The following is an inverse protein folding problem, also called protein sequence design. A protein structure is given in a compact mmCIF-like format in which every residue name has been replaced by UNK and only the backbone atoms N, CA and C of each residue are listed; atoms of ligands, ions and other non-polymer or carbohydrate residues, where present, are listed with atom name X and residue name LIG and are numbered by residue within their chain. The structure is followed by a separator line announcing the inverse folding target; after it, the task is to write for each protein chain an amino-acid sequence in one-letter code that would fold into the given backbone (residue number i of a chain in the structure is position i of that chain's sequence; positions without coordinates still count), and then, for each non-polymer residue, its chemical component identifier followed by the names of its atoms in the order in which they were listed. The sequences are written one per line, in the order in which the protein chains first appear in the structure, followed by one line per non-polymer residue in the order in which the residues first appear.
data_IF_696841791538
#
_entry.id   IF_696841791538
#
_cell.length_a   1.000
_cell.length_b   1.000
_cell.length_c   1.000
_cell.angle_alpha   90.00
_cell.angle_beta   90.00
_cell.angle_gamma   90.00
#
_symmetry.space_group_name_H-M   'P 1'
#
loop_
_entity.id
_entity.type
_entity.pdbx_description
1 polymer ?
#
# COMPACT_ATOMS: atom_id res chain seq x y z
N UNK A 1 -37.08 -47.74 33.21
CA UNK A 1 -38.66 -46.99 34.20
C UNK A 1 -38.51 -45.79 33.33
N UNK A 2 -39.41 -45.87 32.37
CA UNK A 2 -40.98 -45.48 32.24
C UNK A 2 -40.83 -43.85 32.27
N UNK A 3 -41.65 -43.64 31.06
CA UNK A 3 -43.01 -43.38 31.12
C UNK A 3 -43.09 -41.55 30.51
N UNK A 4 -43.98 -41.00 30.25
CA UNK A 4 -45.07 -41.37 28.85
C UNK A 4 -45.17 -40.17 28.38
N UNK A 5 -45.13 -40.07 27.30
CA UNK A 5 -46.70 -39.72 26.38
C UNK A 5 -47.36 -38.57 27.08
N UNK A 6 -48.26 -37.76 26.62
CA UNK A 6 -49.17 -38.10 25.09
C UNK A 6 -49.49 -36.27 24.87
N UNK A 7 -49.64 -36.05 23.64
CA UNK A 7 -51.23 -35.97 22.85
C UNK A 7 -51.68 -34.64 23.09
N UNK A 8 -52.49 -33.72 22.37
CA UNK A 8 -53.25 -33.75 21.43
C UNK A 8 -54.27 -32.82 21.62
N UNK A 9 -53.96 -31.81 20.30
CA UNK A 9 -55.24 -32.08 19.28
C UNK A 9 -55.94 -30.91 19.35
N UNK A 10 -56.03 -30.04 18.16
CA UNK A 10 -57.58 -29.50 17.71
C UNK A 10 -57.30 -28.25 17.78
N UNK A 11 -58.24 -27.27 17.32
CA UNK A 11 -58.82 -27.26 15.69
C UNK A 11 -58.71 -25.94 15.49
N UNK A 12 -59.07 -25.54 14.43
CA UNK A 12 -59.85 -25.17 13.46
C UNK A 12 -60.58 -23.86 13.70
N UNK A 13 -60.57 -22.84 12.52
CA UNK A 13 -61.36 -22.12 11.61
C UNK A 13 -61.41 -20.51 11.83
N UNK A 14 -60.73 -20.23 10.99
CA UNK A 14 -61.45 -19.64 9.44
C UNK A 14 -62.12 -18.36 10.02
N UNK A 15 -61.75 -17.39 9.18
CA UNK A 15 -62.14 -16.68 7.76
C UNK A 15 -62.05 -15.31 7.85
N UNK A 16 -61.33 -14.89 6.56
CA UNK A 16 -62.49 -13.74 5.79
C UNK A 16 -62.25 -12.25 5.88
N UNK A 17 -61.37 -11.35 4.99
CA UNK A 17 -61.38 -10.38 4.83
C UNK A 17 -60.26 -9.50 3.95
N UNK A 18 -60.80 -9.89 2.70
CA UNK A 18 -60.49 -8.98 1.55
C UNK A 18 -60.30 -7.51 2.19
N UNK A 19 -58.66 -6.95 1.52
CA UNK A 19 -58.95 -5.46 0.96
C UNK A 19 -57.46 -5.35 0.34
N UNK A 20 -57.44 -5.40 -1.01
CA UNK A 20 -56.31 -4.62 -2.02
C UNK A 20 -55.90 -3.40 -1.32
N UNK A 21 -54.83 -3.44 -1.26
CA UNK A 21 -54.84 -1.72 -2.16
C UNK A 21 -53.08 -1.80 -2.22
N UNK A 22 -53.19 -1.92 -4.11
CA UNK A 22 -52.01 -2.00 -4.73
C UNK A 22 -51.12 -0.38 -4.14
N UNK A 23 -50.13 -0.20 -4.39
CA UNK A 23 -49.50 0.67 -4.00
C UNK A 23 -47.81 0.27 -5.00
N UNK A 24 -47.65 0.66 -5.69
CA UNK A 24 -46.60 0.31 -6.66
C UNK A 24 -45.57 1.61 -6.03
N UNK A 25 -44.87 1.24 -5.33
CA UNK A 25 -43.32 2.18 -4.98
C UNK A 25 -42.33 1.80 -5.31
N UNK A 26 -41.66 1.81 -6.85
CA UNK A 26 -40.32 1.86 -7.21
C UNK A 26 -39.29 1.84 -5.88
N UNK A 27 -39.14 1.24 -5.03
CA UNK A 27 -37.83 1.94 -4.51
C UNK A 27 -36.71 0.95 -5.20
N UNK A 28 -36.21 1.79 -5.81
CA UNK A 28 -34.57 1.80 -6.84
C UNK A 28 -33.92 1.43 -5.48
N UNK A 29 -33.59 0.14 -5.49
CA UNK A 29 -32.79 -0.52 -4.95
C UNK A 29 -31.24 -0.08 -5.43
N UNK A 30 -30.85 1.07 -4.59
CA UNK A 30 -28.99 1.77 -5.07
C UNK A 30 -28.38 0.16 -4.40
N UNK A 31 -28.43 -0.58 -5.74
CA UNK A 31 -27.05 -1.52 -5.39
C UNK A 31 -25.81 -0.30 -5.24
N UNK A 32 -25.31 -0.02 -3.88
CA UNK A 32 -24.03 -0.03 -3.97
C UNK A 32 -23.01 -1.08 -4.04
N UNK A 33 -22.89 -1.82 -5.15
CA UNK A 33 -21.98 -2.57 -5.08
C UNK A 33 -20.75 -1.74 -4.94
N UNK A 34 -20.09 -2.30 -3.49
CA UNK A 34 -19.23 -1.89 -2.57
C UNK A 34 -18.15 -3.70 -2.94
N UNK A 35 -17.97 -3.75 -4.31
CA UNK A 35 -16.59 -5.12 -4.49
C UNK A 35 -16.16 -4.67 -5.80
N UNK A 36 -15.43 -3.23 -5.73
CA UNK A 36 -14.36 -3.07 -6.13
C UNK A 36 -13.05 -3.05 -5.60
N UNK A 37 -13.03 -2.46 -4.11
CA UNK A 37 -11.82 -2.99 -3.70
C UNK A 37 -10.99 -3.94 -3.17
N UNK A 38 -11.25 -5.77 -3.83
CA UNK A 38 -10.98 -6.52 -3.13
C UNK A 38 -10.14 -7.55 -4.45
N UNK A 39 -10.36 -6.40 -5.57
CA UNK A 39 -8.86 -7.35 -7.10
C UNK A 39 -7.69 -6.24 -6.48
N UNK A 40 -7.12 -6.54 -4.92
CA UNK A 40 -6.24 -6.61 -4.67
C UNK A 40 -5.47 -8.07 -5.44
N UNK A 41 -5.19 -8.06 -6.39
CA UNK A 41 -4.14 -8.23 -7.34
C UNK A 41 -3.94 -9.55 -6.34
N UNK A 42 -3.67 -10.50 -6.86
CA UNK A 42 -3.49 -12.29 -6.91
C UNK A 42 -1.91 -12.17 -7.71
N UNK A 43 -1.06 -11.83 -6.89
CA UNK A 43 0.33 -11.67 -7.52
C UNK A 43 0.12 -13.00 -8.78
N UNK A 44 0.30 -12.62 -10.33
CA UNK A 44 0.10 -13.79 -10.94
C UNK A 44 1.77 -14.85 -10.61
N UNK A 45 1.67 -16.01 -10.76
CA UNK A 45 3.00 -16.39 -11.05
C UNK A 45 3.78 -16.06 -11.83
N UNK A 46 3.07 -15.47 -13.12
CA UNK A 46 3.73 -14.98 -14.62
C UNK A 46 4.22 -13.83 -13.94
N UNK A 47 4.35 -13.03 -12.67
CA UNK A 47 4.95 -11.49 -12.68
C UNK A 47 6.10 -11.86 -11.51
N UNK A 48 7.03 -12.63 -11.92
CA UNK A 48 8.14 -13.05 -11.03
C UNK A 48 9.12 -13.32 -12.16
N UNK A 49 9.91 -12.83 -12.25
CA UNK A 49 10.84 -12.87 -13.30
C UNK A 49 11.34 -14.17 -13.56
N UNK A 50 12.19 -14.51 -14.40
CA UNK A 50 12.34 -15.88 -14.62
C UNK A 50 14.06 -16.21 -14.10
N UNK A 51 14.33 -17.16 -13.41
CA UNK A 51 15.47 -16.85 -12.70
C UNK A 51 17.16 -17.12 -13.71
N UNK A 52 16.44 -17.51 -15.40
CA UNK A 52 17.27 -17.60 -16.46
C UNK A 52 17.54 -15.99 -16.73
N UNK A 53 16.89 -15.42 -16.37
CA UNK A 53 17.45 -13.58 -16.90
C UNK A 53 18.11 -12.97 -16.01
N UNK A 54 17.83 -14.07 -14.08
CA UNK A 54 18.70 -13.13 -13.60
C UNK A 54 20.17 -13.32 -13.44
N UNK A 55 21.17 -12.75 -13.49
CA UNK A 55 22.77 -13.03 -12.82
C UNK A 55 23.29 -12.75 -12.04
N UNK A 56 23.40 -13.68 -11.10
CA UNK A 56 23.92 -13.07 -10.11
C UNK A 56 25.22 -13.32 -9.47
N UNK A 57 26.39 -12.69 -8.72
CA UNK A 57 27.28 -12.90 -8.35
C UNK A 57 27.66 -12.85 -6.81
N UNK A 58 28.68 -13.37 -6.97
CA UNK A 58 29.12 -13.32 -5.17
C UNK A 58 30.26 -12.41 -5.31
N UNK A 59 30.51 -11.56 -4.31
CA UNK A 59 31.25 -10.67 -4.03
C UNK A 59 31.84 -10.32 -2.58
N UNK A 60 32.55 -9.92 -2.36
CA UNK A 60 33.61 -9.70 -0.80
C UNK A 60 32.26 -8.88 0.00
N UNK A 61 32.18 -8.80 0.74
CA UNK A 61 31.48 -7.73 1.83
C UNK A 61 32.47 -6.58 1.77
N UNK A 62 32.25 -5.40 1.86
CA UNK A 62 32.62 -4.49 2.47
C UNK A 62 32.17 -4.05 3.85
N UNK A 63 33.27 -3.62 4.68
CA UNK A 63 33.26 -2.89 5.98
C UNK A 63 33.68 -3.40 6.77
N UNK A 64 34.04 -3.13 8.17
CA UNK A 64 35.36 -3.44 9.36
C UNK A 64 34.45 -4.38 9.82
N UNK A 65 35.61 -5.62 9.27
CA UNK A 65 35.44 -7.04 9.75
C UNK A 65 36.35 -8.00 10.18
N UNK A 66 36.25 -9.20 10.23
CA UNK A 66 37.21 -9.88 10.88
C UNK A 66 37.86 -10.94 9.42
N UNK A 67 38.85 -11.79 9.57
CA UNK A 67 39.10 -12.58 8.34
C UNK A 67 37.89 -12.86 7.18
N UNK A 68 36.55 -13.37 8.02
CA UNK A 68 35.92 -13.68 6.85
C UNK A 68 35.15 -12.81 6.16
N UNK A 69 35.24 -11.56 6.64
CA UNK A 69 34.38 -10.76 5.58
C UNK A 69 35.98 -10.22 4.29
N UNK A 70 37.51 -10.43 4.69
CA UNK A 70 38.15 -10.09 3.66
C UNK A 70 38.43 -11.26 3.02
N UNK A 71 37.64 -12.53 3.09
CA UNK A 71 38.20 -13.78 2.55
C UNK A 71 37.35 -14.10 1.59
N UNK A 72 35.89 -14.32 2.35
CA UNK A 72 34.89 -15.22 2.01
C UNK A 72 33.56 -13.70 0.76
N UNK A 73 33.20 -14.33 -0.29
CA UNK A 73 32.52 -14.13 -0.85
C UNK A 73 30.99 -14.17 -0.33
N UNK A 74 30.94 -13.56 0.26
CA UNK A 74 29.31 -13.48 0.95
C UNK A 74 27.97 -12.92 0.10
N UNK A 75 28.70 -11.43 -0.30
CA UNK A 75 27.64 -10.58 -0.50
C UNK A 75 27.30 -10.89 -1.86
N UNK A 76 25.73 -11.23 -2.18
CA UNK A 76 25.00 -11.24 -3.30
C UNK A 76 24.84 -10.21 -3.95
N UNK A 77 25.26 -9.73 -5.33
CA UNK A 77 24.88 -8.97 -6.07
C UNK A 77 24.29 -9.01 -7.27
N UNK A 78 22.66 -9.35 -7.39
CA UNK A 78 21.76 -8.98 -8.57
C UNK A 78 22.14 -8.17 -9.90
N UNK A 79 22.44 -9.28 -10.75
CA UNK A 79 21.77 -7.96 -11.88
C UNK A 79 21.21 -8.07 -12.86
N UNK A 80 20.20 -7.75 -13.13
CA UNK A 80 18.81 -8.03 -14.49
C UNK A 80 18.52 -6.98 -15.27
N UNK A 81 18.95 -6.88 -16.86
CA UNK A 81 18.48 -6.17 -17.50
C UNK A 81 16.91 -6.04 -18.20
N UNK A 82 16.27 -4.75 -17.55
CA UNK A 82 14.75 -4.93 -17.64
C UNK A 82 14.14 -5.28 -18.95
N UNK A 83 14.46 -4.57 -20.17
CA UNK A 83 14.33 -4.86 -21.65
C UNK A 83 14.53 -5.63 -22.46
N UNK A 84 15.02 -6.74 -22.05
CA UNK A 84 15.52 -8.47 -22.40
C UNK A 84 14.16 -9.43 -21.94
N UNK A 85 13.62 -8.76 -20.54
CA UNK A 85 12.99 -9.59 -19.99
C UNK A 85 11.57 -9.47 -21.21
N UNK A 86 11.21 -11.03 -21.42
CA UNK A 86 10.06 -11.32 -21.94
C UNK A 86 8.47 -11.49 -20.53
N UNK A 87 8.76 -11.19 -19.58
CA UNK A 87 8.07 -11.71 -18.96
C UNK A 87 7.00 -10.58 -18.71
N UNK A 88 7.50 -9.28 -18.84
CA UNK A 88 6.71 -7.87 -18.77
C UNK A 88 6.18 -7.24 -20.01
N UNK A 89 5.37 -6.23 -20.04
CA UNK A 89 5.17 -5.52 -21.54
C UNK A 89 5.69 -4.41 -21.44
N UNK A 90 5.93 -3.39 -22.22
CA UNK A 90 6.32 -2.38 -22.48
C UNK A 90 6.18 -1.09 -21.04
N UNK A 91 4.70 -1.32 -20.79
CA UNK A 91 4.41 -0.41 -20.33
C UNK A 91 4.92 -0.62 -18.46
N UNK A 92 5.03 -2.08 -18.16
CA UNK A 92 5.18 -2.78 -16.69
C UNK A 92 6.30 -2.14 -16.73
N UNK A 93 7.41 -2.74 -18.00
CA UNK A 93 8.79 -2.21 -17.57
C UNK A 93 9.26 -1.06 -17.73
N UNK A 94 8.67 0.09 -18.08
CA UNK A 94 8.52 1.80 -17.68
C UNK A 94 8.26 1.69 -16.06
N UNK A 95 6.97 1.32 -15.88
CA UNK A 95 7.36 1.51 -14.08
C UNK A 95 7.93 0.70 -13.56
N UNK A 96 8.94 -0.29 -14.15
CA UNK A 96 9.69 -0.92 -13.32
C UNK A 96 11.19 0.14 -12.92
N UNK A 97 11.43 0.82 -14.43
CA UNK A 97 12.41 1.18 -14.44
C UNK A 97 12.23 2.59 -13.45
N UNK A 98 10.64 3.29 -13.42
CA UNK A 98 10.59 3.98 -12.66
C UNK A 98 11.24 4.10 -11.42
N UNK A 99 10.28 2.74 -10.75
CA UNK A 99 10.56 2.40 -9.50
C UNK A 99 11.96 2.23 -8.99
N UNK A 100 12.96 1.27 -9.84
CA UNK A 100 14.03 0.74 -9.80
C UNK A 100 15.30 2.25 -10.04
N UNK A 101 14.86 3.32 -10.41
CA UNK A 101 15.46 4.26 -10.86
C UNK A 101 16.61 4.68 -10.20
N UNK A 102 16.96 4.39 -8.55
CA UNK A 102 18.05 5.25 -8.06
C UNK A 102 19.01 3.55 -7.83
N UNK A 103 18.60 2.51 -8.27
CA UNK A 103 19.54 0.93 -8.30
C UNK A 103 19.46 0.85 -9.83
N UNK A 104 19.57 1.85 -10.99
CA UNK A 104 19.51 0.98 -12.17
C UNK A 104 21.44 1.99 -12.74
N UNK A 105 21.63 0.80 -13.53
CA UNK A 105 23.11 1.69 -14.47
C UNK A 105 22.37 2.27 -15.21
N UNK A 106 23.56 3.14 -16.10
CA UNK A 106 23.59 3.61 -17.38
C UNK A 106 23.14 3.05 -18.60
N UNK A 107 23.11 1.66 -18.48
CA UNK A 107 22.97 0.85 -19.33
C UNK A 107 21.58 0.43 -19.17
N UNK A 108 20.80 0.95 -18.33
CA UNK A 108 19.25 -0.06 -18.09
C UNK A 108 19.70 -1.29 -17.16
N UNK A 109 20.78 -1.41 -16.84
CA UNK A 109 20.64 -2.81 -15.86
C UNK A 109 19.74 -2.36 -14.16
N UNK A 110 19.42 -3.17 -13.69
CA UNK A 110 19.08 -3.42 -12.39
C UNK A 110 20.01 -3.46 -11.65
N UNK A 111 20.69 -3.14 -10.64
CA UNK A 111 21.57 -4.08 -9.67
C UNK A 111 21.03 -4.02 -8.20
N UNK A 112 20.93 -4.82 -7.48
CA UNK A 112 20.54 -5.19 -6.27
C UNK A 112 21.60 -5.57 -5.68
N UNK A 113 21.49 -5.42 -4.17
CA UNK A 113 22.63 -5.82 -2.81
C UNK A 113 22.40 -6.37 -2.12
N UNK A 114 23.00 -7.19 -1.56
CA UNK A 114 22.54 -8.39 -0.28
C UNK A 114 23.63 -9.13 0.44
N UNK A 115 24.14 -7.71 1.44
CA UNK A 115 25.03 -8.77 2.80
C UNK A 115 24.69 -8.63 4.26
N UNK A 116 23.86 -8.99 4.20
CA UNK A 116 22.72 -9.34 5.34
C UNK A 116 23.51 -10.24 6.70
N UNK A 117 23.84 -11.34 5.70
CA UNK A 117 24.38 -12.40 6.13
C UNK A 117 25.51 -13.33 6.25
N UNK A 118 25.95 -14.12 6.92
CA UNK A 118 27.16 -14.68 6.58
C UNK A 118 26.64 -16.18 5.33
N UNK A 119 25.61 -16.36 5.17
CA UNK A 119 25.30 -17.13 3.80
C UNK A 119 25.32 -16.40 2.41
N UNK A 120 26.13 -17.18 1.89
CA UNK A 120 25.87 -16.69 0.56
C UNK A 120 24.69 -17.15 -0.58
N UNK A 121 23.97 -17.84 0.20
CA UNK A 121 22.98 -18.81 -0.28
C UNK A 121 21.56 -17.97 0.58
N UNK A 122 21.47 -17.43 1.23
CA UNK A 122 20.73 -16.59 1.90
C UNK A 122 20.93 -15.33 1.69
N UNK A 123 21.83 -14.66 1.55
CA UNK A 123 21.91 -13.45 0.77
C UNK A 123 21.61 -13.59 -0.93
N UNK A 124 21.76 -14.49 -1.28
CA UNK A 124 20.76 -14.81 -3.15
C UNK A 124 19.86 -14.74 -2.55
N UNK A 125 19.01 -15.69 -1.76
CA UNK A 125 17.55 -15.77 -1.81
C UNK A 125 16.81 -14.43 -1.14
N UNK A 126 17.11 -13.43 -0.36
CA UNK A 126 16.85 -12.09 0.06
C UNK A 126 17.22 -11.26 -0.83
N UNK A 127 18.08 -11.12 -2.16
CA UNK A 127 18.23 -10.25 -2.98
C UNK A 127 17.09 -10.68 -4.09
N UNK A 128 16.65 -11.80 -4.51
CA UNK A 128 15.42 -12.13 -5.10
C UNK A 128 14.43 -11.67 -5.03
N UNK A 129 14.35 -12.19 -3.55
CA UNK A 129 12.50 -11.84 -2.75
C UNK A 129 12.65 -9.97 -3.02
N UNK A 130 13.71 -9.80 -2.54
CA UNK A 130 14.34 -8.23 -2.66
C UNK A 130 13.39 -7.50 -3.78
N UNK A 131 14.00 -7.88 -4.95
CA UNK A 131 13.66 -8.02 -6.07
C UNK A 131 12.10 -8.26 -6.71
N UNK A 132 11.36 -9.53 -6.26
CA UNK A 132 10.38 -9.19 -6.72
C UNK A 132 9.34 -8.38 -5.63
N UNK A 133 9.38 -8.34 -4.60
CA UNK A 133 8.81 -7.26 -3.90
C UNK A 133 8.83 -6.00 -4.48
N UNK A 134 9.59 -5.47 -4.79
CA UNK A 134 9.85 -4.45 -5.55
C UNK A 134 8.97 -4.21 -6.81
N UNK A 135 9.09 -5.27 -7.93
CA UNK A 135 8.20 -5.46 -8.92
C UNK A 135 7.31 -5.43 -8.46
N UNK A 136 6.62 -6.22 -7.68
CA UNK A 136 5.03 -5.71 -6.98
C UNK A 136 4.70 -4.48 -6.24
N UNK A 137 5.49 -3.57 -5.74
CA UNK A 137 5.30 -2.32 -5.54
C UNK A 137 5.17 -1.60 -6.73
N UNK A 138 6.27 -1.86 -7.69
CA UNK A 138 6.48 -0.93 -9.12
C UNK A 138 4.49 -1.27 -10.21
N UNK A 139 4.24 -2.24 -9.81
CA UNK A 139 3.25 -2.63 -10.99
C UNK A 139 1.65 -2.05 -10.15
N UNK A 140 1.77 -1.90 -8.63
CA UNK A 140 0.36 -1.77 -8.17
C UNK A 140 0.28 0.06 -8.28
N UNK A 141 -1.02 -0.03 -8.90
CA UNK A 141 -1.37 1.36 -8.48
C UNK A 141 -1.50 2.26 -8.08
N UNK A 142 -0.86 3.49 -8.21
CA UNK A 142 -0.44 4.25 -7.60
C UNK A 142 -1.76 4.78 -6.81
N UNK A 143 -2.35 5.01 -5.55
CA UNK A 143 -3.37 5.97 -4.63
C UNK A 143 -3.56 7.23 -4.78
N UNK A 144 -4.36 8.12 -5.63
CA UNK A 144 -4.44 8.87 -5.50
C UNK A 144 -4.41 9.90 -4.42
N UNK A 145 -3.40 10.77 -4.20
CA UNK A 145 -3.29 11.86 -2.90
C UNK A 145 -4.52 12.88 -2.77
N UNK A 146 -5.10 12.29 -2.02
CA UNK A 146 -6.43 13.25 -1.52
C UNK A 146 -5.78 13.96 -0.65
N UNK A 147 -6.01 15.49 -0.99
CA UNK A 147 -5.22 16.73 0.00
C UNK A 147 -6.10 16.44 1.48
N UNK A 148 -5.09 16.77 2.10
CA UNK A 148 -5.47 16.92 3.60
C UNK A 148 -5.90 18.35 3.94
N UNK A 149 -7.60 18.66 4.52
CA UNK A 149 -8.00 19.76 5.07
C UNK A 149 -7.28 20.09 6.29
N UNK A 150 -6.58 21.31 6.62
CA UNK A 150 -6.23 21.17 7.96
C UNK A 150 -7.69 21.33 9.11
N UNK A 151 -7.77 20.82 10.23
CA UNK A 151 -9.17 20.22 10.93
C UNK A 151 -9.52 21.75 11.34
N UNK A 152 -10.85 22.00 11.67
CA UNK A 152 -11.49 23.18 12.25
C UNK A 152 -10.64 23.63 13.61
N UNK A 153 -10.35 22.64 14.37
CA UNK A 153 -9.26 22.67 15.68
C UNK A 153 -7.94 23.57 15.42
N UNK A 154 -7.08 23.22 14.31
CA UNK A 154 -6.05 23.79 14.00
C UNK A 154 -6.24 25.33 13.20
N UNK A 155 -7.39 25.73 12.83
CA UNK A 155 -8.01 26.67 11.77
C UNK A 155 -8.09 27.76 13.08
N UNK A 156 -8.96 27.19 14.25
CA UNK A 156 -9.16 27.87 15.14
C UNK A 156 -7.97 28.71 16.16
N UNK A 157 -7.12 27.67 16.27
CA UNK A 157 -5.37 27.84 17.13
C UNK A 157 -5.22 28.45 16.27
N UNK A 158 -4.89 28.51 15.41
CA UNK A 158 -4.19 29.69 14.53
C UNK A 158 -4.52 30.49 14.29
N UNK A 159 -6.20 31.17 14.17
CA UNK A 159 -6.81 32.38 14.07
C UNK A 159 -6.39 32.71 15.69
N UNK A 160 -6.45 32.40 16.91
CA UNK A 160 -6.20 32.91 18.61
C UNK A 160 -5.10 33.25 18.71
N UNK A 161 -4.00 32.36 18.07
CA UNK A 161 -2.34 32.80 18.02
C UNK A 161 -2.43 34.04 17.20
N UNK A 162 -2.76 34.67 15.92
CA UNK A 162 -2.94 35.59 15.31
C UNK A 162 -3.03 36.74 15.89
N UNK A 163 -4.45 36.14 16.81
CA UNK A 163 -4.97 37.29 17.29
C UNK A 163 -4.50 38.05 18.70
N UNK A 164 -3.24 36.74 19.15
CA UNK A 164 -2.60 37.15 20.62
C UNK A 164 -1.23 37.85 20.16
N UNK A 165 -0.89 38.11 19.07
CA UNK A 165 0.40 38.43 18.56
C UNK A 165 -0.20 39.73 18.05
N UNK A 166 -0.98 40.14 17.81
CA UNK A 166 -1.66 41.59 16.94
C UNK A 166 -1.87 42.57 18.32
N UNK A 167 -3.01 41.78 19.30
CA UNK A 167 -2.72 42.27 20.26
C UNK A 167 -1.61 42.65 21.30
N UNK A 168 -0.41 42.22 20.93
CA UNK A 168 1.16 42.31 21.28
C UNK A 168 1.51 43.38 20.64
N UNK A 169 1.58 43.67 19.62
CA UNK A 169 1.73 44.56 18.20
C UNK A 169 1.57 45.89 18.48
N UNK A 170 -0.28 46.08 18.80
CA UNK A 170 -1.02 47.01 19.57
C UNK A 170 -0.30 47.74 20.55
N UNK A 171 0.12 46.77 21.52
CA UNK A 171 0.31 47.38 23.20
C UNK A 171 1.87 47.77 23.06
N UNK A 172 2.71 47.93 21.91
CA UNK A 172 4.00 48.03 21.70
C UNK A 172 4.01 49.35 20.30
N UNK A 173 2.86 49.66 20.12
CA UNK A 173 1.98 50.95 19.04
C UNK A 173 2.27 52.47 20.76
N UNK A 174 3.38 53.18 20.22
CA UNK A 174 2.94 54.29 20.87
C UNK A 174 1.72 54.75 20.74
N UNK A 175 1.13 55.51 21.83
CA UNK A 175 -0.08 56.65 21.25
C UNK A 175 0.33 57.67 20.65
N UNK A 176 -0.43 58.19 19.33
CA UNK A 176 0.00 59.34 18.44
C UNK A 176 -0.69 60.26 19.41
N UNK A 177 0.39 60.84 19.87
CA UNK A 177 -0.03 62.17 20.55
C UNK A 177 -0.39 63.69 19.78
N UNK A 178 -1.61 63.64 19.29
CA UNK A 178 -2.29 64.89 18.70
C UNK A 178 -1.53 65.91 19.38
N UNK A 179 -0.51 66.95 19.38
CA UNK A 179 -0.11 68.06 19.67
C UNK A 179 -1.23 69.19 18.63
N UNK A 180 -2.04 69.44 19.59
CA UNK A 180 -3.11 71.24 19.25
C UNK A 180 -2.08 71.99 18.70
#
# INVERSE_FOLDING_TARGET
MSNFENMSLLSDKAKEGVSENRNEGLLEENDCSEDNDNKLTAVRKEDMVSDNELEIRFVRSGGPGGQNVNKVNTKAELHWVVDESKSFTDEEKEKIKEYFKNSMSQEGEIILRCSETRSALENQKRVVERLNEGIKKALQPNKPRIPTQPSNFEKAKRLEEKKKVSYKKQLRRKPFDYED
#
